data_IF_201976563046
#
_entry.id   IF_201976563046
#
_cell.length_a   1.000
_cell.length_b   1.000
_cell.length_c   1.000
_cell.angle_alpha   90.00
_cell.angle_beta   90.00
_cell.angle_gamma   90.00
#
_symmetry.space_group_name_H-M   'P 1'
#
loop_
_entity.id
_entity.type
_entity.pdbx_description
1 polymer ?
#
# COMPACT_ATOMS: atom_id res chain seq x y z
N UNK A 1 18.39 16.12 4.36
CA UNK A 1 17.34 16.19 4.60
C UNK A 1 16.69 15.98 5.41
N UNK A 2 15.82 16.66 6.66
CA UNK A 2 15.33 15.82 7.46
C UNK A 2 13.75 15.53 7.25
N UNK A 3 13.90 14.23 7.46
CA UNK A 3 12.58 13.60 7.85
C UNK A 3 12.06 14.52 8.73
N UNK A 4 10.83 15.26 7.98
CA UNK A 4 10.07 15.68 9.69
C UNK A 4 9.01 14.30 9.30
N UNK A 5 8.96 13.76 10.65
CA UNK A 5 8.04 12.88 10.94
C UNK A 5 7.25 13.59 10.53
N UNK A 6 6.10 12.42 10.28
CA UNK A 6 4.70 12.17 9.99
C UNK A 6 3.85 12.61 11.14
N UNK A 7 3.06 13.33 11.53
CA UNK A 7 2.58 13.93 12.32
C UNK A 7 2.41 12.38 13.62
N UNK A 8 2.62 12.44 14.17
CA UNK A 8 2.99 11.14 15.92
C UNK A 8 1.47 12.18 16.77
N UNK A 9 0.36 11.87 16.42
CA UNK A 9 -0.49 12.64 17.28
C UNK A 9 -1.88 12.77 17.30
N UNK A 10 -2.97 13.03 18.06
CA UNK A 10 -4.06 14.01 17.60
C UNK A 10 -3.69 14.65 16.54
N UNK A 11 -5.24 14.93 15.69
CA UNK A 11 -4.80 15.95 14.65
C UNK A 11 -5.35 17.24 15.00
N UNK A 12 -4.43 18.03 14.82
CA UNK A 12 -4.26 19.52 15.18
C UNK A 12 -4.68 20.43 14.48
N UNK A 13 -5.70 20.94 14.25
CA UNK A 13 -5.97 22.19 13.05
C UNK A 13 -5.62 23.45 13.36
N UNK A 14 -5.08 23.79 14.27
CA UNK A 14 -4.24 24.76 14.57
C UNK A 14 -3.18 25.02 13.45
N UNK A 15 -2.43 23.98 13.46
CA UNK A 15 -0.71 23.75 12.82
C UNK A 15 -1.38 23.78 11.49
N UNK A 16 -2.36 23.38 10.76
CA UNK A 16 -2.59 23.43 9.14
C UNK A 16 -3.04 24.68 9.00
N UNK A 17 -3.94 25.40 9.67
CA UNK A 17 -4.47 27.13 9.42
C UNK A 17 -3.60 27.69 9.86
N UNK A 18 -2.44 27.60 10.42
CA UNK A 18 -0.97 28.30 10.34
C UNK A 18 -0.32 28.50 8.93
N UNK A 19 -0.82 27.90 8.31
CA UNK A 19 -0.15 27.57 7.07
C UNK A 19 -1.02 27.98 6.15
N UNK A 20 -2.31 28.72 5.99
CA UNK A 20 -3.49 28.74 5.23
C UNK A 20 -4.09 27.92 4.61
N UNK A 21 -4.55 26.67 5.41
CA UNK A 21 -5.46 25.79 4.97
C UNK A 21 -6.44 25.81 5.81
N UNK A 22 -7.93 25.15 5.01
CA UNK A 22 -9.07 25.06 5.80
C UNK A 22 -8.80 23.97 7.09
N UNK A 23 -9.23 23.92 7.79
CA UNK A 23 -9.58 22.66 8.69
C UNK A 23 -10.01 21.18 8.43
N UNK A 24 -10.92 21.56 7.18
CA UNK A 24 -11.18 20.13 6.41
C UNK A 24 -9.64 20.30 5.32
N UNK A 25 -9.14 21.06 4.77
CA UNK A 25 -8.33 20.48 4.09
C UNK A 25 -7.24 19.98 4.53
N UNK A 26 -6.49 20.80 6.09
CA UNK A 26 -5.54 20.28 7.14
C UNK A 26 -6.02 18.60 7.29
N UNK A 27 -7.06 18.08 7.56
CA UNK A 27 -7.84 17.02 7.69
C UNK A 27 -7.35 16.12 6.85
N UNK A 28 -7.76 16.36 5.60
CA UNK A 28 -7.12 15.64 4.52
C UNK A 28 -5.60 15.56 4.41
N UNK A 29 -5.02 16.63 4.23
CA UNK A 29 -3.55 16.29 4.37
C UNK A 29 -3.17 15.53 5.36
N UNK A 30 -3.79 15.30 6.50
CA UNK A 30 -3.26 14.93 7.84
C UNK A 30 -3.82 13.57 7.67
N UNK A 31 -4.68 12.94 7.44
CA UNK A 31 -5.21 11.50 6.73
C UNK A 31 -4.23 11.03 5.92
N UNK A 32 -3.74 11.85 4.54
CA UNK A 32 -2.26 11.25 4.55
C UNK A 32 -1.00 11.45 4.97
N UNK A 33 -0.96 11.29 5.89
CA UNK A 33 0.48 11.47 7.32
C UNK A 33 1.12 12.75 6.90
N UNK A 34 0.87 13.82 5.81
CA UNK A 34 1.64 14.34 5.33
C UNK A 34 1.46 16.00 6.19
N UNK A 35 2.93 16.11 7.11
CA UNK A 35 3.28 17.11 8.16
C UNK A 35 2.63 18.27 7.30
N UNK A 36 2.00 19.57 8.31
CA UNK A 36 1.66 21.11 7.42
C UNK A 36 2.99 21.44 6.76
N UNK A 37 3.86 21.89 7.00
CA UNK A 37 5.27 22.46 6.35
C UNK A 37 5.08 21.45 4.75
N UNK A 38 5.08 20.50 4.95
CA UNK A 38 5.30 19.31 3.90
C UNK A 38 4.40 19.53 2.79
N UNK A 39 2.82 19.72 3.61
CA UNK A 39 1.61 20.27 2.83
C UNK A 39 1.87 21.61 1.99
N UNK A 40 2.39 22.61 2.91
CA UNK A 40 2.60 23.79 2.17
C UNK A 40 3.60 23.60 1.19
N UNK A 41 4.50 23.54 1.15
CA UNK A 41 5.74 22.76 -0.21
C UNK A 41 4.97 22.05 -1.10
N UNK A 42 3.85 20.98 -0.87
CA UNK A 42 2.97 20.59 -2.43
C UNK A 42 2.08 21.77 -2.40
N UNK A 43 1.83 22.50 -1.92
CA UNK A 43 0.79 23.64 -2.42
C UNK A 43 1.33 24.63 -3.15
N UNK A 44 2.78 24.86 -2.68
CA UNK A 44 3.93 25.56 -3.69
C UNK A 44 3.97 25.20 -4.71
N UNK A 45 4.23 24.04 -4.91
CA UNK A 45 4.02 23.28 -6.28
C UNK A 45 2.85 23.48 -7.24
N UNK A 46 2.31 23.93 -6.59
CA UNK A 46 0.71 23.75 -7.15
C UNK A 46 -0.02 22.43 -7.28
N UNK A 47 0.84 21.62 -5.81
CA UNK A 47 -0.35 19.80 -6.06
C UNK A 47 -1.32 20.24 -4.99
N UNK A 48 -2.41 20.40 -5.17
CA UNK A 48 -3.73 20.85 -4.20
C UNK A 48 -4.04 19.39 -3.56
N UNK A 49 -4.15 18.52 -4.22
CA UNK A 49 -4.65 17.41 -3.73
C UNK A 49 -3.77 16.50 -2.57
N UNK A 50 -4.07 15.91 -1.44
CA UNK A 50 -3.02 15.25 -0.50
C UNK A 50 -2.93 14.01 -1.48
N UNK A 51 -3.84 13.27 -2.18
CA UNK A 51 -3.79 11.67 -3.05
C UNK A 51 -2.57 12.15 -3.79
N UNK A 52 -2.33 13.27 -4.43
CA UNK A 52 -1.34 13.58 -5.96
C UNK A 52 -0.07 13.67 -4.99
N UNK A 53 -0.16 14.25 -3.96
CA UNK A 53 1.20 14.47 -3.04
C UNK A 53 1.80 13.31 -2.57
N UNK A 54 0.53 12.44 -2.52
CA UNK A 54 1.51 10.87 -1.81
C UNK A 54 1.75 9.98 -3.09
N UNK A 55 1.32 10.53 -4.12
CA UNK A 55 1.24 9.60 -5.41
C UNK A 55 2.87 10.48 -5.71
N UNK A 56 3.43 11.50 -6.11
CA UNK A 56 4.35 11.87 -6.13
C UNK A 56 5.64 11.51 -5.57
N UNK A 57 5.58 11.80 -3.98
CA UNK A 57 6.13 11.12 -3.04
C UNK A 57 6.52 9.36 -2.50
N UNK A 58 5.82 8.86 -3.52
CA UNK A 58 5.82 7.37 -3.92
C UNK A 58 6.46 7.52 -5.68
N UNK A 59 6.44 7.95 -6.25
CA UNK A 59 7.54 7.80 -7.32
C UNK A 59 9.02 8.86 -7.18
N UNK A 60 8.90 8.67 -5.55
CA UNK A 60 10.40 9.50 -5.35
C UNK A 60 10.56 11.02 -5.84
N UNK A 61 9.38 11.73 -6.38
CA UNK A 61 9.46 13.10 -6.68
C UNK A 61 9.21 13.78 -5.74
N UNK A 62 9.91 14.82 -5.44
CA UNK A 62 9.51 16.22 -4.57
C UNK A 62 9.61 17.17 -5.19
N UNK A 63 8.53 18.47 -4.49
CA UNK A 63 7.89 19.43 -4.54
C UNK A 63 9.06 20.19 -5.40
N UNK A 64 10.06 20.40 -5.17
CA UNK A 64 10.76 21.38 -5.74
C UNK A 64 10.78 20.42 -7.45
N UNK A 65 11.06 19.53 -7.38
CA UNK A 65 11.12 18.51 -8.68
C UNK A 65 9.67 18.13 -9.45
N UNK A 66 8.79 18.19 -8.71
CA UNK A 66 7.50 18.01 -9.54
C UNK A 66 7.03 18.77 -10.42
N UNK A 67 7.51 20.30 -10.72
CA UNK A 67 7.37 21.38 -11.69
C UNK A 67 8.06 20.63 -13.23
N UNK A 68 8.98 19.93 -13.11
CA UNK A 68 9.66 19.33 -13.99
C UNK A 68 8.72 18.27 -15.08
N UNK A 69 9.04 16.95 -13.93
CA UNK A 69 7.34 16.42 -14.30
C UNK A 69 6.05 16.51 -15.04
N UNK A 70 5.55 18.15 -14.05
CA UNK A 70 4.34 18.40 -14.61
C UNK A 70 4.45 19.13 -15.72
N UNK A 71 5.24 19.34 -16.43
CA UNK A 71 5.87 20.58 -17.26
C UNK A 71 6.14 19.45 -18.60
N UNK A 72 6.51 18.45 -18.28
CA UNK A 72 6.42 17.54 -19.45
C UNK A 72 5.39 16.39 -19.88
N UNK A 73 4.33 17.31 -18.54
CA UNK A 73 2.71 16.01 -18.75
C UNK A 73 2.85 15.17 -18.30
N UNK A 74 3.37 14.80 -17.55
CA UNK A 74 3.46 13.82 -16.43
C UNK A 74 3.04 13.93 -15.67
N UNK A 75 1.84 12.93 -15.10
CA UNK A 75 0.75 13.08 -14.45
C UNK A 75 1.54 12.03 -13.19
N UNK A 76 0.91 12.21 -11.46
CA UNK A 76 1.71 11.71 -10.45
C UNK A 76 1.46 10.20 -10.72
N UNK A 77 0.38 10.00 -11.61
CA UNK A 77 -0.19 8.09 -11.50
C UNK A 77 1.22 7.88 -12.61
N UNK A 78 1.31 8.19 -13.54
CA UNK A 78 2.48 7.79 -14.60
C UNK A 78 3.66 7.89 -13.95
N UNK A 79 4.28 9.02 -12.90
CA UNK A 79 5.22 8.76 -12.73
C UNK A 79 5.56 8.04 -11.78
N UNK A 80 4.60 7.34 -10.93
CA UNK A 80 4.77 6.02 -10.37
C UNK A 80 4.98 5.22 -11.23
N UNK A 81 4.66 4.61 -12.46
CA UNK A 81 5.23 3.71 -13.58
C UNK A 81 6.21 3.64 -13.85
N UNK A 82 6.52 5.20 -14.55
CA UNK A 82 8.37 5.13 -14.74
C UNK A 82 8.92 5.01 -13.62
N UNK A 83 9.15 5.48 -12.35
CA UNK A 83 9.77 4.65 -10.90
C UNK A 83 9.95 3.88 -11.08
N UNK A 84 8.66 2.92 -10.86
CA UNK A 84 8.46 1.24 -10.85
C UNK A 84 8.99 0.21 -11.90
N UNK A 85 9.34 0.89 -12.86
CA UNK A 85 9.76 0.55 -14.32
C UNK A 85 11.47 0.70 -13.90
N UNK A 86 12.25 1.47 -12.79
CA UNK A 86 13.39 2.34 -12.66
C UNK A 86 13.79 3.05 -13.47
N UNK A 87 12.93 3.52 -14.53
CA UNK A 87 12.87 5.02 -15.53
C UNK A 87 13.32 6.23 -14.71
N UNK A 88 14.04 7.13 -14.62
CA UNK A 88 14.46 8.50 -14.87
C UNK A 88 13.40 9.35 -15.03
N UNK A 89 13.58 10.89 -14.56
CA UNK A 89 12.67 11.87 -15.00
C UNK A 89 13.41 11.80 -16.58
N UNK A 90 14.52 11.66 -17.19
CA UNK A 90 14.86 11.87 -18.10
C UNK A 90 14.60 11.12 -19.02
N UNK A 91 14.74 9.89 -18.57
CA UNK A 91 14.09 8.60 -19.54
C UNK A 91 12.51 8.98 -19.96
N UNK A 92 11.86 9.41 -18.91
CA UNK A 92 10.25 9.62 -18.93
C UNK A 92 10.01 10.49 -19.59
N UNK A 93 10.80 11.27 -20.02
CA UNK A 93 10.26 12.67 -20.86
C UNK A 93 10.61 11.92 -22.52
N UNK A 94 11.67 11.52 -22.30
CA UNK A 94 12.37 10.95 -23.72
C UNK A 94 11.82 9.98 -24.24
N UNK A 95 11.12 8.87 -23.51
CA UNK A 95 10.24 8.17 -23.74
C UNK A 95 8.57 8.16 -24.12
N UNK A 96 8.04 9.06 -23.27
CA UNK A 96 6.98 9.94 -23.45
C UNK A 96 6.77 10.85 -24.80
N UNK A 97 7.78 11.51 -25.04
CA UNK A 97 8.16 12.03 -26.48
C UNK A 97 8.13 11.30 -27.65
N UNK A 98 8.57 9.99 -27.33
CA UNK A 98 8.00 8.73 -28.59
C UNK A 98 6.93 8.41 -28.51
N UNK A 99 6.04 8.71 -27.50
CA UNK A 99 4.71 8.04 -27.24
C UNK A 99 4.65 6.92 -26.56
N UNK A 100 5.63 6.42 -25.89
CA UNK A 100 5.60 5.00 -25.62
C UNK A 100 5.11 5.32 -23.69
N UNK A 101 4.17 4.46 -23.52
CA UNK A 101 3.64 4.29 -21.81
C UNK A 101 5.19 3.70 -21.42
N UNK A 102 5.24 3.74 -19.94
CA UNK A 102 5.74 2.88 -18.96
C UNK A 102 6.17 1.76 -19.10
N UNK A 103 5.46 0.88 -19.33
CA UNK A 103 5.38 -0.65 -19.81
C UNK A 103 6.16 -0.99 -21.18
N UNK A 104 6.04 0.21 -22.09
CA UNK A 104 6.41 -0.15 -23.41
C UNK A 104 7.97 0.19 -23.25
N UNK A 105 8.26 1.75 -22.50
CA UNK A 105 9.55 1.87 -22.40
C UNK A 105 10.29 0.93 -21.78
N UNK A 106 9.90 0.33 -20.76
CA UNK A 106 10.60 -0.52 -19.95
C UNK A 106 10.73 -1.63 -21.04
N UNK A 107 10.18 -2.44 -21.55
CA UNK A 107 10.61 -3.17 -22.71
C UNK A 107 11.48 -2.81 -23.45
N UNK A 108 11.58 -1.91 -24.33
CA UNK A 108 12.57 -1.05 -25.06
C UNK A 108 13.72 -1.05 -24.43
N UNK A 109 13.54 -0.51 -23.04
CA UNK A 109 14.90 -0.52 -22.51
C UNK A 109 15.74 -1.65 -22.32
N UNK A 110 14.72 -2.99 -22.14
CA UNK A 110 15.37 -4.08 -22.11
C UNK A 110 15.70 -4.55 -23.27
N UNK A 111 15.49 -4.34 -24.29
CA UNK A 111 15.47 -4.91 -26.01
C UNK A 111 14.52 -5.57 -26.36
N UNK A 112 13.37 -5.32 -26.08
CA UNK A 112 12.25 -6.47 -26.37
C UNK A 112 11.45 -5.42 -27.62
N UNK A 113 11.03 -6.12 -28.12
CA UNK A 113 10.12 -5.03 -29.53
C UNK A 113 8.59 -4.84 -28.84
N UNK A 114 8.30 -3.75 -28.67
CA UNK A 114 6.98 -3.25 -28.22
C UNK A 114 6.14 -3.77 -28.77
N UNK A 115 4.70 -4.07 -28.65
CA UNK A 115 3.51 -4.31 -29.15
C UNK A 115 2.59 -3.34 -29.73
N UNK A 116 2.46 -3.41 -30.69
CA UNK A 116 1.84 -1.89 -31.52
C UNK A 116 -0.03 -1.94 -30.93
N UNK A 117 0.06 -0.53 -30.53
CA UNK A 117 -1.00 0.55 -30.17
C UNK A 117 -2.37 0.53 -31.53
N UNK A 118 -2.71 -0.50 -31.47
CA UNK A 118 -3.32 -0.66 -32.56
C UNK A 118 -4.87 -1.79 -32.18
N UNK A 119 -4.93 -2.04 -30.93
CA UNK A 119 -6.10 -3.41 -30.50
C UNK A 119 -6.73 -2.45 -29.83
N UNK A 120 -6.83 -1.03 -29.23
CA UNK A 120 -7.00 -0.69 -28.03
C UNK A 120 -7.97 1.00 -28.35
N UNK A 121 -7.87 1.09 -29.98
CA UNK A 121 -8.94 2.50 -30.17
C UNK A 121 -10.11 2.42 -30.43
N UNK A 122 -10.86 1.35 -29.84
CA UNK A 122 -12.31 1.42 -29.74
C UNK A 122 -12.66 1.81 -28.22
N UNK A 123 -11.36 1.86 -27.91
CA UNK A 123 -11.74 2.36 -25.65
C UNK A 123 -11.38 4.18 -25.72
N UNK A 124 -12.28 5.05 -26.43
CA UNK A 124 -12.00 6.07 -25.08
C UNK A 124 -11.70 6.49 -23.89
N UNK A 125 -11.03 7.28 -23.56
CA UNK A 125 -10.41 7.21 -22.46
C UNK A 125 -12.29 7.76 -21.81
N UNK A 126 -12.40 8.87 -22.13
CA UNK A 126 -14.01 9.52 -21.79
C UNK A 126 -15.56 8.53 -21.92
N UNK A 127 -15.26 7.50 -22.85
CA UNK A 127 -16.55 6.61 -22.98
C UNK A 127 -16.49 5.63 -21.41
N UNK A 128 -14.84 5.33 -21.23
CA UNK A 128 -14.57 4.14 -20.22
C UNK A 128 -15.28 5.28 -18.62
N UNK A 129 -14.35 6.22 -18.79
CA UNK A 129 -14.54 7.18 -17.70
C UNK A 129 -16.43 7.60 -17.60
N UNK A 130 -17.32 7.88 -18.45
CA UNK A 130 -18.45 7.97 -18.36
C UNK A 130 -19.21 6.92 -17.87
N UNK A 131 -18.97 6.15 -18.18
CA UNK A 131 -19.70 4.10 -17.79
C UNK A 131 -19.10 4.38 -16.14
N UNK A 132 -17.82 4.22 -16.01
CA UNK A 132 -17.52 4.80 -14.37
C UNK A 132 -18.00 5.68 -13.76
N UNK A 133 -18.76 6.80 -14.15
CA UNK A 133 -19.56 8.57 -13.50
C UNK A 133 -20.77 7.60 -12.99
N UNK A 134 -21.64 6.53 -13.35
CA UNK A 134 -22.87 6.15 -12.83
C UNK A 134 -22.39 5.03 -11.68
N UNK A 135 -21.23 4.77 -12.04
CA UNK A 135 -20.62 3.58 -10.88
C UNK A 135 -19.52 3.99 -10.01
N UNK A 136 -19.86 5.30 -9.95
CA UNK A 136 -18.76 5.78 -9.22
C UNK A 136 -18.91 6.41 -8.35
N UNK A 137 -20.45 6.59 -7.73
CA UNK A 137 -20.90 6.74 -6.07
C UNK A 137 -20.96 5.49 -5.57
N UNK A 138 -20.57 3.93 -5.60
CA UNK A 138 -20.76 3.07 -5.00
C UNK A 138 -19.08 3.01 -4.26
N UNK A 139 -18.47 2.81 -5.53
CA UNK A 139 -16.99 2.69 -5.48
C UNK A 139 -16.21 3.39 -5.04
N UNK A 140 -16.33 5.03 -5.07
CA UNK A 140 -16.21 5.98 -4.38
C UNK A 140 -16.31 5.78 -2.98
N UNK A 141 -17.73 5.47 -2.30
CA UNK A 141 -18.01 4.82 -1.12
C UNK A 141 -17.21 4.22 -0.24
N UNK A 142 -17.15 2.91 -0.95
CA UNK A 142 -15.94 2.11 -0.32
C UNK A 142 -14.97 2.85 -0.54
N UNK A 143 -14.31 2.99 -1.36
CA UNK A 143 -13.29 3.82 -0.73
C UNK A 143 -12.66 4.84 -0.59
N UNK A 144 -13.81 5.75 0.03
CA UNK A 144 -14.01 6.47 1.17
C UNK A 144 -13.98 6.10 2.54
N UNK A 145 -14.65 4.96 2.52
CA UNK A 145 -14.99 3.80 4.17
C UNK A 145 -14.09 3.38 4.21
N UNK A 146 -12.86 2.69 3.01
CA UNK A 146 -11.49 2.03 3.27
C UNK A 146 -10.79 3.49 4.10
N UNK A 147 -10.45 4.39 3.20
CA UNK A 147 -9.26 5.35 3.71
C UNK A 147 -10.21 5.86 5.21
N UNK A 148 -10.98 6.07 5.78
CA UNK A 148 -11.79 6.82 6.77
C UNK A 148 -11.38 5.49 7.77
N UNK A 149 -12.00 4.46 7.46
CA UNK A 149 -11.42 2.96 8.68
C UNK A 149 -9.64 2.46 9.02
N UNK A 150 -9.17 3.03 7.82
CA UNK A 150 -7.62 2.63 7.77
C UNK A 150 -7.16 3.63 8.55
N UNK A 151 -7.72 4.72 8.21
CA UNK A 151 -6.92 5.73 9.71
C UNK A 151 -5.89 5.32 10.63
N UNK A 152 -4.54 6.00 10.54
CA UNK A 152 -3.59 5.27 11.17
C UNK A 152 -2.71 4.45 10.64
N UNK A 153 -2.99 4.33 9.67
CA UNK A 153 -1.87 3.40 8.08
C UNK A 153 -1.05 4.64 7.58
N UNK A 154 -0.22 4.23 6.73
CA UNK A 154 0.43 5.16 6.22
C UNK A 154 -0.02 5.47 4.76
N UNK A 155 -0.26 6.82 4.08
CA UNK A 155 -0.84 6.86 2.63
C UNK A 155 -0.12 5.76 2.32
N UNK A 156 1.51 5.62 1.74
CA UNK A 156 1.95 4.80 0.75
C UNK A 156 1.29 3.37 0.74
N UNK A 157 1.13 2.89 2.42
CA UNK A 157 0.26 1.21 2.63
C UNK A 157 -0.81 1.47 1.65
N UNK A 158 -1.80 2.40 2.58
CA UNK A 158 -3.16 2.27 1.75
C UNK A 158 -3.13 2.68 0.12
N UNK A 159 -2.29 3.07 -0.40
CA UNK A 159 -2.29 3.05 -2.11
C UNK A 159 -2.11 1.67 -2.17
N UNK A 160 -1.40 1.34 -1.80
CA UNK A 160 -1.13 -0.16 -2.76
C UNK A 160 -2.57 -0.83 -2.21
N UNK A 161 -3.35 -1.58 -1.40
CA UNK A 161 -4.72 -1.61 -1.37
C UNK A 161 -5.33 -0.79 -2.56
N UNK A 162 -5.70 0.59 -2.81
CA UNK A 162 -6.37 0.78 -3.56
C UNK A 162 -6.02 0.41 -5.18
N UNK A 163 -4.69 0.20 -5.41
CA UNK A 163 -4.13 -0.40 -6.41
C UNK A 163 -4.54 -1.58 -6.95
N UNK A 164 -4.38 -2.52 -5.86
CA UNK A 164 -4.75 -4.04 -5.82
C UNK A 164 -6.44 -4.05 -5.26
N UNK A 165 -7.28 -3.07 -5.41
CA UNK A 165 -8.61 -3.56 -5.53
C UNK A 165 -9.06 -4.09 -4.49
N UNK A 166 -8.57 -4.13 -2.96
CA UNK A 166 -8.69 -5.10 -2.11
C UNK A 166 -8.81 -3.60 -0.62
N UNK A 167 -10.65 -3.77 -0.57
CA UNK A 167 -10.97 -1.90 0.57
C UNK A 167 -11.88 -2.71 1.01
N UNK A 168 -11.55 -4.13 1.23
CA UNK A 168 -13.05 -4.92 2.59
C UNK A 168 -12.43 -4.41 3.63
N UNK A 169 -13.34 -5.41 4.79
CA UNK A 169 -12.75 -4.90 6.21
C UNK A 169 -11.26 -5.74 6.55
N UNK A 170 -11.59 -6.90 6.11
CA UNK A 170 -10.03 -7.25 5.61
C UNK A 170 -8.89 -6.79 5.46
N UNK A 171 -8.70 -5.95 4.42
CA UNK A 171 -7.77 -4.86 4.10
C UNK A 171 -7.68 -3.84 5.01
N UNK A 172 -8.60 -3.33 5.73
CA UNK A 172 -8.84 -3.09 6.69
C UNK A 172 -7.73 -3.24 7.84
N UNK A 173 -8.15 -4.23 8.62
CA UNK A 173 -7.02 -5.11 9.29
C UNK A 173 -5.81 -4.99 9.25
N UNK A 174 -5.27 -5.57 7.85
CA UNK A 174 -3.57 -5.48 7.54
C UNK A 174 -3.24 -4.02 7.27
N UNK A 175 -4.15 -3.14 6.45
CA UNK A 175 -3.47 -1.57 7.00
C UNK A 175 -3.20 -1.37 7.35
N UNK A 176 -3.92 -1.08 8.79
CA UNK A 176 -4.00 -0.81 10.21
C UNK A 176 -2.25 -1.50 10.90
N UNK A 177 -1.73 -2.76 10.44
CA UNK A 177 -0.97 -2.84 11.23
C UNK A 177 0.35 -2.06 10.00
N UNK A 178 -0.22 -1.23 9.38
CA UNK A 178 0.88 -0.88 7.78
C UNK A 178 1.78 -1.76 7.43
N UNK A 179 0.88 -2.73 7.01
CA UNK A 179 1.49 -3.86 5.86
C UNK A 179 0.81 -3.88 4.69
N UNK A 180 1.79 -3.56 3.53
CA UNK A 180 1.84 -3.20 1.96
C UNK A 180 0.85 -4.91 1.52
N UNK A 181 0.04 -4.35 0.93
CA UNK A 181 -1.28 -5.44 0.02
C UNK A 181 -0.80 -6.31 -0.65
N UNK A 182 0.92 -6.79 -0.93
CA UNK A 182 1.50 -7.89 -1.63
C UNK A 182 1.97 -8.37 -0.44
N UNK A 183 2.78 -7.57 0.45
CA UNK A 183 3.30 -8.48 1.70
C UNK A 183 2.24 -8.97 2.43
N UNK A 184 1.22 -8.66 2.60
CA UNK A 184 -0.08 -9.28 3.59
C UNK A 184 -1.32 -10.32 2.58
N UNK A 185 -1.16 -10.26 1.14
CA UNK A 185 -1.37 -12.16 0.87
C UNK A 185 -0.58 -12.72 1.15
N UNK A 186 0.61 -12.48 1.09
CA UNK A 186 1.72 -13.46 1.35
C UNK A 186 1.73 -14.05 2.46
N UNK A 187 1.23 -13.24 3.54
CA UNK A 187 1.30 -13.44 5.08
C UNK A 187 0.01 -14.64 4.92
N UNK A 188 -1.41 -13.70 4.40
CA UNK A 188 -2.60 -14.33 4.04
C UNK A 188 -2.43 -15.69 3.68
N UNK A 189 -1.97 -15.89 2.89
CA UNK A 189 -1.62 -17.60 1.75
C UNK A 189 -0.38 -18.26 3.04
N UNK A 190 -0.35 -18.10 3.84
CA UNK A 190 0.32 -19.07 5.13
C UNK A 190 -0.71 -18.71 6.17
N UNK A 191 -1.89 -17.93 6.04
CA UNK A 191 -2.92 -18.62 7.32
C UNK A 191 -2.76 -17.58 7.94
N UNK A 192 -1.92 -16.54 7.79
CA UNK A 192 -1.41 -15.72 9.34
C UNK A 192 -2.63 -15.00 9.56
N UNK A 193 -2.85 -14.11 10.27
CA UNK A 193 -3.48 -12.92 10.55
C UNK A 193 -2.81 -11.81 10.75
N UNK A 194 -3.20 -10.31 10.32
CA UNK A 194 -2.39 -9.32 10.58
C UNK A 194 -1.82 -9.15 12.07
N UNK A 195 -2.13 -8.94 12.21
CA UNK A 195 -1.26 -8.78 14.05
C UNK A 195 0.01 -10.10 14.33
N UNK A 196 -0.11 -11.17 14.40
CA UNK A 196 0.64 -12.37 13.57
C UNK A 196 1.76 -11.95 12.93
N UNK A 197 1.18 -11.30 11.60
CA UNK A 197 2.37 -11.13 10.98
C UNK A 197 2.99 -9.95 11.27
N UNK A 198 2.62 -8.73 11.81
CA UNK A 198 3.26 -7.63 12.66
C UNK A 198 4.28 -8.38 13.12
N UNK A 199 3.85 -9.31 14.56
CA UNK A 199 5.12 -10.01 14.91
C UNK A 199 6.27 -10.00 14.38
N UNK A 200 6.08 -10.81 13.11
CA UNK A 200 7.34 -11.25 12.77
C UNK A 200 8.12 -10.68 11.57
N UNK A 201 7.02 -9.15 10.98
CA UNK A 201 7.78 -7.88 10.61
C UNK A 201 8.37 -7.42 11.21
N UNK A 202 8.43 -7.35 12.69
CA UNK A 202 9.08 -6.14 13.81
C UNK A 202 10.42 -7.09 13.94
N UNK A 203 10.21 -8.83 14.04
CA UNK A 203 11.62 -9.09 13.98
C UNK A 203 12.72 -9.28 12.48
N UNK A 204 12.00 -8.73 12.01
CA UNK A 204 12.70 -8.80 10.27
C UNK A 204 12.41 -9.99 9.75
N UNK A 205 11.49 -10.76 9.58
CA UNK A 205 11.11 -12.13 8.88
C UNK A 205 10.47 -11.84 8.18
N UNK A 206 11.11 -12.42 7.08
CA UNK A 206 10.07 -13.36 6.00
C UNK A 206 9.02 -13.54 5.68
N UNK A 207 8.05 -13.77 5.41
CA UNK A 207 6.94 -15.06 5.53
C UNK A 207 7.78 -16.30 4.85
N UNK A 208 8.78 -16.39 3.85
CA UNK A 208 9.52 -17.53 3.52
C UNK A 208 10.32 -17.91 4.51
N UNK A 209 10.98 -17.04 5.10
CA UNK A 209 12.10 -17.85 6.65
C UNK A 209 10.74 -18.11 7.56
N UNK A 210 9.87 -17.78 7.98
CA UNK A 210 8.54 -18.57 8.84
C UNK A 210 8.34 -19.94 8.59
N UNK A 211 7.86 -19.57 6.80
CA UNK A 211 7.56 -20.69 6.64
C UNK A 211 8.48 -22.25 6.09
N UNK A 212 9.73 -21.72 6.25
CA UNK A 212 10.63 -22.82 6.27
C UNK A 212 10.80 -23.29 7.44
N UNK A 213 11.21 -22.75 8.52
CA UNK A 213 11.66 -22.44 10.13
C UNK A 213 10.49 -23.92 10.41
N UNK A 214 9.24 -23.50 10.04
CA UNK A 214 8.06 -24.49 10.11
C UNK A 214 8.30 -25.86 9.77
N UNK A 215 8.90 -25.87 8.44
CA UNK A 215 8.83 -26.96 7.75
C UNK A 215 10.32 -27.86 7.82
N UNK A 216 10.86 -26.91 8.58
CA UNK A 216 12.31 -27.75 9.18
C UNK A 216 12.06 -28.67 10.36
N UNK A 217 10.85 -27.83 11.08
CA UNK A 217 10.59 -28.53 12.50
C UNK A 217 9.42 -29.72 11.91
N UNK A 218 8.97 -30.10 10.77
CA UNK A 218 8.25 -31.05 10.32
C UNK A 218 6.88 -30.67 10.72
N UNK A 219 6.42 -29.46 11.05
CA UNK A 219 4.96 -29.14 10.84
C UNK A 219 4.44 -28.46 9.30
N UNK A 220 3.71 -29.13 8.56
CA UNK A 220 3.04 -28.64 7.55
C UNK A 220 2.66 -27.29 7.21
N UNK A 221 2.27 -26.67 6.28
CA UNK A 221 2.30 -25.08 6.27
C UNK A 221 0.57 -25.05 6.97
N UNK A 222 -0.17 -26.08 6.46
CA UNK A 222 -1.44 -25.71 6.53
C UNK A 222 -2.09 -26.09 8.21
N UNK A 223 -0.83 -26.36 8.68
CA UNK A 223 -1.38 -26.43 10.41
C UNK A 223 -0.04 -25.31 11.18
N UNK A 224 0.91 -24.52 10.32
CA UNK A 224 1.32 -23.50 11.05
C UNK A 224 0.93 -22.71 11.30
N UNK A 225 0.08 -21.95 10.91
CA UNK A 225 -0.84 -20.53 10.86
C UNK A 225 -1.63 -21.07 12.80
N UNK A 226 -2.35 -22.48 12.75
CA UNK A 226 -2.59 -22.38 13.91
C UNK A 226 -1.98 -22.26 15.36
N UNK A 227 -0.53 -23.36 14.88
CA UNK A 227 0.28 -23.03 16.14
C UNK A 227 0.87 -22.24 16.42
N UNK A 228 0.89 -20.81 15.34
CA UNK A 228 1.96 -19.50 15.45
C UNK A 228 0.66 -19.25 16.49
N UNK A 229 -0.61 -19.09 15.54
CA UNK A 229 -1.65 -18.34 16.44
C UNK A 229 -1.90 -18.29 17.84
N UNK A 230 -1.68 -19.74 18.26
CA UNK A 230 -1.70 -19.83 19.77
C UNK A 230 -0.08 -19.81 20.13
N UNK A 231 0.31 -18.95 19.63
CA UNK A 231 1.48 -18.33 20.32
C UNK A 231 2.73 -19.59 20.60
N UNK A 232 2.70 -20.68 19.61
CA UNK A 232 3.90 -21.54 19.98
C UNK A 232 4.93 -21.39 18.89
N UNK A 233 6.19 -21.94 19.44
CA UNK A 233 7.24 -22.19 18.74
C UNK A 233 7.25 -23.47 17.71
N UNK A 234 7.76 -23.34 16.92
CA UNK A 234 8.00 -24.60 16.19
C UNK A 234 8.48 -25.86 16.80
N UNK A 235 9.46 -25.50 17.90
CA UNK A 235 9.56 -27.05 18.87
C UNK A 235 8.52 -26.96 19.70
N UNK A 236 8.11 -26.21 20.18
CA UNK A 236 6.67 -26.85 21.18
C UNK A 236 5.58 -27.05 20.15
N UNK A 237 5.28 -26.60 19.13
CA UNK A 237 4.82 -27.50 18.40
C UNK A 237 4.14 -29.06 18.18
N UNK A 238 6.00 -28.93 17.79
CA UNK A 238 6.20 -30.68 17.74
C UNK A 238 5.90 -31.53 19.16
N UNK A 239 6.80 -31.18 19.71
CA UNK A 239 5.99 -31.55 21.62
C UNK A 239 5.09 -31.60 21.30
N UNK A 240 4.04 -31.11 21.46
CA UNK A 240 2.49 -30.75 21.43
C UNK A 240 2.01 -31.60 20.42
N UNK A 241 2.36 -31.59 19.28
CA UNK A 241 1.96 -32.94 18.36
C UNK A 241 2.04 -34.53 19.07
N UNK A 242 3.45 -34.55 19.75
CA UNK A 242 3.91 -36.27 19.88
C UNK A 242 2.97 -36.09 21.36
N UNK A 243 2.36 -35.38 21.71
CA UNK A 243 1.62 -35.49 23.01
C UNK A 243 -0.19 -35.77 22.72
N UNK A 244 -0.24 -35.66 21.39
CA UNK A 244 -1.21 -35.82 20.60
C UNK A 244 -2.17 -34.60 20.27
N UNK A 245 -1.62 -33.73 21.39
CA UNK A 245 -2.85 -31.72 20.77
C UNK A 245 -2.69 -31.97 19.04
N UNK A 246 -3.97 -31.83 18.47
CA UNK A 246 -3.95 -31.58 16.86
C UNK A 246 -3.87 -29.79 16.85
N UNK A 247 -3.94 -29.77 15.94
CA UNK A 247 -3.79 -28.34 14.91
C UNK A 247 -5.25 -27.67 15.16
N UNK A 248 -6.48 -28.50 15.09
CA UNK A 248 -7.68 -28.10 15.51
C UNK A 248 -8.03 -27.43 16.86
N UNK A 249 -6.89 -28.56 17.54
CA UNK A 249 -7.25 -28.10 19.33
C UNK A 249 -6.42 -26.43 19.32
N UNK A 250 -5.18 -26.39 18.79
CA UNK A 250 -3.76 -24.72 18.28
C UNK A 250 -5.11 -24.06 18.55
N UNK A 251 -5.91 -24.05 16.80
CA UNK A 251 -7.14 -23.19 16.05
C UNK A 251 -7.89 -22.89 17.27
N UNK A 252 -8.24 -23.90 18.23
CA UNK A 252 -9.46 -23.75 19.23
C UNK A 252 -8.06 -22.28 20.66
N UNK A 253 -7.20 -22.50 20.42
CA UNK A 253 -6.37 -21.34 21.42
C UNK A 253 -6.31 -20.35 20.73
N UNK A 254 -6.11 -19.84 19.63
CA UNK A 254 -5.80 -19.39 18.72
C UNK A 254 -7.18 -18.36 18.77
N UNK A 255 -8.21 -18.74 18.68
CA UNK A 255 -9.38 -18.23 18.64
C UNK A 255 -9.53 -17.48 19.65
N UNK A 256 -9.55 -18.19 21.15
CA UNK A 256 -9.92 -17.73 22.04
C UNK A 256 -8.62 -16.13 22.60
N UNK A 257 -7.55 -16.96 21.86
CA UNK A 257 -6.38 -15.19 22.12
C UNK A 257 -7.32 -14.39 21.07
N UNK A 258 -7.29 -14.55 19.90
CA UNK A 258 -8.31 -13.40 19.23
C UNK A 258 -9.08 -12.44 19.70
N UNK A 259 -10.01 -13.31 20.81
CA UNK A 259 -11.35 -12.58 21.36
C UNK A 259 -10.54 -12.05 22.31
N UNK A 260 -9.39 -11.64 23.07
CA UNK A 260 -8.58 -11.16 24.21
C UNK A 260 -8.06 -9.81 23.67
N UNK A 261 -7.72 -9.90 22.14
CA UNK A 261 -6.48 -9.22 21.84
C UNK A 261 -7.58 -7.91 20.92
N UNK A 262 -8.85 -7.98 20.62
CA UNK A 262 -10.02 -7.48 19.99
C UNK A 262 -10.63 -5.92 20.76
#
# INVERSE_FOLDING_TARGET
MAHDKGPSGEFDPAAYTAMGFSAEEGRAWWGWRIAPRRAASWRAARVTSPLAAAQWETARVTPETVARWRAAGITAAEAIGWHEFGLDLESAIAYRAQGHTPAQAYEVSCGREPRPAGEDEDRSPDAFLGLMAFNASEVQQETDRFIKRASGATGVTMYTYLQAEWVDDEAVAWVRCDIDAATARTWKDLGLRPAEARRFIQRGLSPMAVAREWWQAGIPFEEAASWIGAGLTPREAVEQRERGITAEQAETLRVLRDGDDA
#
